data_IF_685500964599
#
_entry.id   IF_685500964599
#
_cell.length_a   1.000
_cell.length_b   1.000
_cell.length_c   1.000
_cell.angle_alpha   90.00
_cell.angle_beta   90.00
_cell.angle_gamma   90.00
#
_symmetry.space_group_name_H-M   'P 1'
#
loop_
_entity.id
_entity.type
_entity.pdbx_description
1 polymer ?
#
# COMPACT_ATOMS: atom_id res chain seq x y z
N UNK A 1 21.30 0.61 -72.99
CA UNK A 1 20.21 0.07 -73.55
C UNK A 1 19.37 -0.06 -71.96
N UNK A 2 18.02 0.27 -72.02
CA UNK A 2 16.68 0.69 -71.05
C UNK A 2 16.62 -0.81 -70.06
N UNK A 3 15.68 -0.99 -69.27
CA UNK A 3 14.97 0.26 -68.69
C UNK A 3 15.04 0.33 -66.67
N UNK A 4 14.17 1.68 -65.90
CA UNK A 4 14.55 2.04 -64.48
C UNK A 4 12.55 0.62 -64.58
N UNK A 5 12.49 0.29 -63.60
CA UNK A 5 11.61 0.08 -62.69
C UNK A 5 11.06 0.54 -61.31
N UNK A 6 10.22 1.64 -62.04
CA UNK A 6 9.71 2.38 -60.43
C UNK A 6 8.48 1.26 -59.64
N UNK A 7 8.74 1.21 -58.60
CA UNK A 7 8.41 0.38 -57.44
C UNK A 7 7.02 1.70 -56.62
N UNK A 8 5.61 1.34 -57.36
CA UNK A 8 5.10 2.34 -56.78
C UNK A 8 4.52 1.72 -55.38
N UNK A 9 4.72 2.34 -54.59
CA UNK A 9 4.74 2.15 -52.44
C UNK A 9 3.30 2.66 -52.65
N UNK A 10 1.95 2.23 -52.45
CA UNK A 10 1.13 2.52 -51.56
C UNK A 10 1.26 2.55 -50.66
N UNK A 11 1.21 4.32 -50.15
CA UNK A 11 0.78 4.57 -48.77
C UNK A 11 -0.41 4.23 -48.43
N UNK A 12 -0.53 3.28 -47.79
CA UNK A 12 -2.28 3.04 -47.17
C UNK A 12 -2.38 3.63 -45.82
N UNK A 13 -2.94 5.04 -45.62
CA UNK A 13 -2.92 5.70 -44.90
C UNK A 13 -3.85 5.37 -43.55
N UNK A 14 -3.37 4.28 -42.91
CA UNK A 14 -4.50 3.82 -41.81
C UNK A 14 -4.53 4.86 -41.22
N UNK A 15 -6.49 5.42 -40.89
CA UNK A 15 -6.38 6.46 -40.05
C UNK A 15 -6.07 6.07 -38.83
N UNK A 16 -5.64 6.45 -37.73
CA UNK A 16 -5.26 6.33 -36.59
C UNK A 16 -6.00 6.62 -35.92
N UNK A 17 -7.19 5.92 -35.60
CA UNK A 17 -8.20 6.39 -34.39
C UNK A 17 -7.47 6.24 -32.98
N UNK A 18 -6.65 7.55 -32.67
CA UNK A 18 -6.59 7.83 -31.68
C UNK A 18 -7.53 7.67 -30.79
N UNK A 19 -7.39 6.49 -29.28
CA UNK A 19 -8.49 6.13 -28.22
C UNK A 19 -8.36 7.66 -27.76
N UNK A 20 -9.84 8.39 -28.29
CA UNK A 20 -9.77 9.85 -27.59
C UNK A 20 -9.34 9.29 -25.77
N UNK A 21 -8.38 10.19 -25.40
CA UNK A 21 -8.56 10.25 -23.67
C UNK A 21 -9.98 10.53 -23.17
N UNK A 22 -10.44 9.83 -22.73
CA UNK A 22 -11.67 9.98 -21.15
C UNK A 22 -11.35 11.60 -20.67
N UNK A 23 -12.09 12.48 -21.65
CA UNK A 23 -12.30 13.77 -20.63
C UNK A 23 -12.44 14.00 -19.93
N UNK A 24 -11.86 15.14 -19.24
CA UNK A 24 -12.79 15.15 -17.52
C UNK A 24 -14.16 15.22 -17.58
N UNK A 25 -14.94 14.57 -16.99
CA UNK A 25 -16.21 14.37 -16.85
C UNK A 25 -16.74 15.64 -16.64
N UNK A 26 -17.14 16.34 -17.17
CA UNK A 26 -17.95 17.89 -16.92
C UNK A 26 -19.19 17.64 -16.05
N UNK A 27 -18.62 18.13 -14.86
CA UNK A 27 -19.72 17.95 -13.77
C UNK A 27 -20.16 19.16 -13.41
N UNK A 28 -21.47 19.48 -13.19
CA UNK A 28 -22.58 20.57 -12.95
C UNK A 28 -21.73 21.28 -11.30
N UNK A 29 -21.72 22.49 -11.59
CA UNK A 29 -21.31 23.16 -10.50
C UNK A 29 -21.65 23.23 -8.92
N UNK A 30 -23.04 22.45 -8.79
CA UNK A 30 -23.50 22.06 -7.73
C UNK A 30 -22.29 20.97 -7.10
N UNK A 31 -22.27 19.90 -8.17
CA UNK A 31 -21.41 18.31 -7.99
C UNK A 31 -20.01 19.10 -7.53
N UNK A 32 -19.36 19.99 -8.16
CA UNK A 32 -18.20 20.51 -8.02
C UNK A 32 -18.13 20.97 -7.01
N UNK A 33 -19.23 22.00 -6.10
CA UNK A 33 -18.82 22.41 -4.85
C UNK A 33 -19.08 21.23 -3.49
N UNK A 34 -20.27 20.50 -3.76
CA UNK A 34 -20.07 19.35 -2.79
C UNK A 34 -19.00 18.38 -2.99
N UNK A 35 -18.24 17.61 -3.77
CA UNK A 35 -16.95 17.69 -3.98
C UNK A 35 -15.81 17.91 -3.21
N UNK A 36 -15.98 19.64 -3.34
CA UNK A 36 -14.58 20.05 -2.75
C UNK A 36 -15.05 20.51 -1.44
N UNK A 37 -16.12 19.93 -0.68
CA UNK A 37 -16.68 19.73 0.35
C UNK A 37 -16.03 18.48 1.32
N UNK A 38 -16.24 17.22 0.58
CA UNK A 38 -15.80 15.97 0.84
C UNK A 38 -14.13 15.36 0.68
N UNK A 39 -13.44 16.62 -0.19
CA UNK A 39 -12.06 16.93 -0.32
C UNK A 39 -11.62 17.05 1.10
N UNK A 40 -12.32 17.98 1.63
CA UNK A 40 -11.90 18.76 3.45
C UNK A 40 -12.16 17.82 4.70
N UNK A 41 -13.04 16.68 4.31
CA UNK A 41 -13.36 15.96 5.53
C UNK A 41 -12.07 14.72 5.93
N UNK A 42 -11.86 14.71 7.12
CA UNK A 42 -11.11 13.70 7.71
C UNK A 42 -11.49 12.30 7.87
N UNK A 43 -12.73 12.33 8.29
CA UNK A 43 -13.15 10.91 8.64
C UNK A 43 -14.77 11.54 8.32
N UNK A 44 -15.35 10.25 7.99
CA UNK A 44 -17.18 10.31 7.69
C UNK A 44 -17.76 10.46 9.64
N UNK A 45 -17.34 9.46 10.41
CA UNK A 45 -18.08 9.71 11.72
C UNK A 45 -17.36 10.43 13.08
N UNK A 46 -18.35 10.94 13.58
CA UNK A 46 -18.03 11.99 14.42
C UNK A 46 -17.02 12.08 15.69
N UNK A 47 -16.45 12.97 15.73
CA UNK A 47 -14.77 12.83 16.87
C UNK A 47 -15.39 12.68 18.28
N UNK A 48 -14.94 11.47 18.90
CA UNK A 48 -15.32 11.71 20.42
C UNK A 48 -14.85 12.55 21.28
N UNK A 49 -15.32 13.10 22.31
CA UNK A 49 -14.85 14.10 22.85
C UNK A 49 -13.90 14.20 23.61
N UNK A 50 -13.59 12.57 24.68
CA UNK A 50 -12.58 12.81 25.11
C UNK A 50 -11.45 11.98 24.43
N UNK A 51 -11.29 12.01 23.17
CA UNK A 51 -9.89 11.44 22.34
C UNK A 51 -9.62 12.35 21.55
N UNK A 52 -8.36 12.65 20.93
CA UNK A 52 -7.99 13.11 19.57
C UNK A 52 -8.95 12.86 18.54
N UNK A 53 -9.19 14.34 17.92
CA UNK A 53 -9.86 14.58 16.37
C UNK A 53 -8.95 14.39 15.41
N UNK A 54 -8.51 13.64 14.28
CA UNK A 54 -7.73 13.11 13.33
C UNK A 54 -8.16 14.61 12.38
N UNK A 55 -7.09 15.26 11.77
CA UNK A 55 -7.14 16.11 11.03
C UNK A 55 -6.09 15.82 9.55
N UNK A 56 -7.18 15.28 8.51
CA UNK A 56 -6.38 15.53 7.42
C UNK A 56 -5.64 16.20 6.91
N UNK A 57 -4.30 16.19 6.56
CA UNK A 57 -3.27 17.39 5.85
C UNK A 57 -3.37 16.93 4.21
N UNK A 58 -4.51 17.67 3.29
CA UNK A 58 -4.37 17.55 2.25
C UNK A 58 -4.48 18.43 1.44
N UNK A 59 -3.96 19.75 1.93
CA UNK A 59 -3.46 21.23 1.73
C UNK A 59 -2.31 20.85 0.95
N UNK A 60 -2.01 20.27 0.12
CA UNK A 60 -0.92 19.89 -1.04
C UNK A 60 0.33 20.70 -1.59
N UNK A 61 1.72 21.01 -1.37
CA UNK A 61 2.27 21.99 -2.03
C UNK A 61 2.70 21.64 -3.40
N UNK A 62 2.39 22.82 -4.19
CA UNK A 62 2.42 22.70 -5.46
C UNK A 62 4.10 23.00 -5.93
N UNK A 63 4.63 23.28 -5.19
CA UNK A 63 6.33 23.05 -5.39
C UNK A 63 7.08 22.27 -4.30
N UNK A 64 7.81 21.14 -4.90
CA UNK A 64 8.81 20.63 -3.73
C UNK A 64 9.70 21.79 -3.23
N UNK A 65 10.12 21.04 -2.23
CA UNK A 65 11.53 21.81 -1.86
C UNK A 65 12.78 21.07 -1.74
N UNK A 66 13.91 21.57 -2.26
CA UNK A 66 15.25 20.91 -2.01
C UNK A 66 15.31 20.45 -0.58
N UNK A 67 15.56 18.78 -0.79
CA UNK A 67 15.96 18.46 0.83
C UNK A 67 17.15 17.71 0.41
N UNK A 68 18.34 17.64 1.10
CA UNK A 68 18.65 16.45 1.28
C UNK A 68 18.61 15.19 2.31
N UNK A 69 18.10 14.03 0.89
CA UNK A 69 18.02 13.04 1.53
C UNK A 69 19.09 11.98 1.88
N UNK A 70 18.85 11.41 3.62
CA UNK A 70 20.08 11.16 4.16
C UNK A 70 20.77 9.71 3.84
N UNK A 71 20.12 9.36 2.50
CA UNK A 71 20.15 7.85 2.43
C UNK A 71 20.66 7.54 1.08
N UNK A 72 20.82 9.04 0.31
CA UNK A 72 21.14 9.22 -0.89
C UNK A 72 22.36 8.63 -1.30
N UNK A 73 23.63 8.65 -0.27
CA UNK A 73 24.73 7.91 -0.77
C UNK A 73 24.90 6.31 -0.16
N UNK A 74 23.90 5.80 -0.14
CA UNK A 74 23.43 4.55 0.65
C UNK A 74 23.00 3.45 -0.27
N UNK A 75 24.16 2.87 -0.86
CA UNK A 75 23.63 1.79 -1.80
C UNK A 75 22.26 0.46 -1.15
N UNK A 76 21.62 0.79 -1.44
CA UNK A 76 20.23 -0.46 -0.39
C UNK A 76 20.40 -1.92 -1.19
N UNK A 77 21.45 -2.32 -2.33
CA UNK A 77 21.44 -3.14 -3.00
C UNK A 77 22.78 -3.69 -1.84
N UNK A 78 23.88 -3.24 -1.36
CA UNK A 78 24.81 -3.50 -0.38
C UNK A 78 24.71 -2.96 0.84
N UNK A 79 23.74 -2.40 1.33
CA UNK A 79 23.75 -1.52 2.82
C UNK A 79 22.23 -2.13 3.11
N UNK A 80 21.10 -2.40 2.92
CA UNK A 80 19.78 -2.19 2.64
C UNK A 80 19.43 -2.01 4.42
N UNK A 81 20.24 -2.42 5.87
CA UNK A 81 19.41 -1.99 6.92
C UNK A 81 19.94 -0.91 7.13
N UNK A 82 21.01 -0.16 6.60
CA UNK A 82 22.12 1.01 7.01
C UNK A 82 21.02 2.20 5.65
N UNK A 83 20.13 1.65 4.82
CA UNK A 83 19.41 2.35 3.89
C UNK A 83 17.92 2.57 4.52
N UNK A 84 17.36 1.84 5.06
CA UNK A 84 16.23 1.54 6.17
C UNK A 84 17.00 2.28 7.33
N UNK A 85 17.79 2.11 8.07
CA UNK A 85 17.89 3.36 9.07
C UNK A 85 17.49 4.40 8.85
N UNK A 86 18.58 4.77 8.29
CA UNK A 86 18.47 5.95 7.66
C UNK A 86 16.81 6.33 7.22
N UNK A 87 16.18 5.89 6.64
CA UNK A 87 14.86 6.53 6.08
C UNK A 87 13.91 6.85 7.29
N UNK A 88 14.19 5.44 7.85
CA UNK A 88 13.54 5.21 9.57
C UNK A 88 13.88 6.44 10.17
N UNK A 89 14.50 6.64 10.10
CA UNK A 89 15.35 8.23 11.04
C UNK A 89 14.56 9.40 10.25
N UNK A 90 14.56 9.68 8.93
CA UNK A 90 14.48 10.65 8.30
C UNK A 90 12.62 10.99 8.65
N UNK A 91 11.83 9.65 8.94
CA UNK A 91 10.30 9.51 8.87
C UNK A 91 10.08 9.87 10.49
N UNK A 92 10.93 9.54 11.34
CA UNK A 92 10.24 9.81 12.91
C UNK A 92 10.75 11.31 13.16
N UNK A 93 11.89 12.25 12.09
CA UNK A 93 12.55 13.15 12.80
C UNK A 93 10.84 14.35 12.64
N UNK A 94 10.66 14.41 13.96
CA UNK A 94 9.68 15.40 14.19
C UNK A 94 8.00 14.75 15.06
N UNK A 95 8.08 13.45 13.66
CA UNK A 95 6.79 13.05 13.86
C UNK A 95 6.46 12.17 15.08
N UNK A 96 7.41 11.64 16.03
CA UNK A 96 7.38 10.45 17.44
C UNK A 96 6.78 11.72 18.47
N UNK A 97 7.57 13.00 18.12
CA UNK A 97 6.98 13.42 19.14
C UNK A 97 5.81 14.87 18.98
N UNK A 98 5.07 14.54 18.26
CA UNK A 98 3.93 14.88 18.05
C UNK A 98 2.60 14.58 17.90
N UNK A 99 3.05 12.41 18.14
CA UNK A 99 2.40 11.62 18.39
C UNK A 99 1.31 11.70 16.85
N UNK A 100 2.16 11.95 15.87
CA UNK A 100 1.75 11.23 14.24
C UNK A 100 0.79 12.33 13.80
N UNK A 101 0.44 13.59 14.70
CA UNK A 101 -0.51 14.44 14.04
C UNK A 101 0.54 15.24 13.03
N UNK A 102 0.49 14.87 11.85
CA UNK A 102 1.13 15.64 10.76
C UNK A 102 1.21 17.50 10.52
N UNK A 103 0.49 17.74 11.51
CA UNK A 103 0.44 19.32 10.70
C UNK A 103 1.12 20.20 12.46
N UNK A 104 1.19 19.11 13.53
CA UNK A 104 2.53 19.86 14.44
C UNK A 104 3.62 19.57 14.24
N UNK A 105 4.03 18.25 13.17
CA UNK A 105 5.40 18.45 12.90
C UNK A 105 6.19 19.74 12.41
N UNK A 106 7.09 20.35 12.99
CA UNK A 106 8.11 21.37 12.64
C UNK A 106 9.16 21.30 12.07
N UNK A 107 9.41 20.02 12.04
CA UNK A 107 10.88 19.21 11.41
C UNK A 107 10.74 18.88 9.86
N UNK A 108 9.59 18.97 9.31
CA UNK A 108 9.12 17.88 8.05
C UNK A 108 7.75 18.15 7.65
N UNK A 109 7.06 18.46 6.38
CA UNK A 109 5.99 18.86 6.11
C UNK A 109 5.48 17.03 5.34
N UNK A 110 4.39 16.60 5.81
CA UNK A 110 3.97 15.35 5.18
C UNK A 110 2.33 15.80 5.33
N UNK A 111 1.97 14.55 4.43
CA UNK A 111 0.75 14.85 3.84
C UNK A 111 -0.18 13.55 3.58
N UNK A 112 -1.58 13.45 4.08
CA UNK A 112 -2.18 12.23 3.92
C UNK A 112 -2.99 12.02 2.54
N UNK A 113 -3.24 10.98 1.70
CA UNK A 113 -4.42 10.70 0.63
C UNK A 113 -5.80 11.50 1.17
N UNK A 114 -5.97 11.77 -0.18
CA UNK A 114 -7.84 12.41 0.07
C UNK A 114 -8.66 11.75 0.02
N UNK A 115 -10.15 11.60 0.17
CA UNK A 115 -10.88 10.94 0.24
C UNK A 115 -11.00 9.90 0.57
N UNK A 116 -9.92 9.71 1.44
CA UNK A 116 -10.50 8.30 2.07
C UNK A 116 -11.16 8.56 3.65
N UNK A 117 -11.97 9.70 3.69
CA UNK A 117 -12.95 10.07 4.81
C UNK A 117 -13.71 9.01 4.84
N UNK A 118 -14.68 8.44 3.92
CA UNK A 118 -15.06 7.34 4.64
C UNK A 118 -14.98 5.97 5.07
N UNK A 119 -13.76 5.95 5.23
CA UNK A 119 -12.98 4.82 5.62
C UNK A 119 -12.09 4.74 6.68
N UNK A 120 -12.22 5.95 7.04
CA UNK A 120 -11.15 6.34 8.35
C UNK A 120 -12.11 6.36 9.67
N UNK A 121 -11.43 5.92 10.79
CA UNK A 121 -11.95 5.93 12.01
C UNK A 121 -11.52 7.55 12.62
N UNK A 122 -11.75 8.26 13.08
CA UNK A 122 -11.94 9.36 14.10
C UNK A 122 -10.70 10.01 14.35
N UNK A 123 -10.40 9.40 15.00
CA UNK A 123 -9.40 9.86 16.25
C UNK A 123 -8.04 9.77 15.30
N UNK A 124 -7.35 8.95 15.04
CA UNK A 124 -6.38 8.76 14.54
C UNK A 124 -5.97 8.78 12.92
N UNK A 125 -7.30 8.58 12.50
CA UNK A 125 -7.77 8.40 10.99
C UNK A 125 -6.95 7.02 10.22
N UNK A 126 -7.16 6.39 11.11
CA UNK A 126 -7.02 4.65 10.33
C UNK A 126 -8.29 4.62 9.13
N UNK A 127 -7.41 3.49 8.74
CA UNK A 127 -8.20 2.49 7.66
C UNK A 127 -7.66 1.61 8.25
N UNK A 128 -9.46 0.12 7.89
CA UNK A 128 -8.75 -1.47 8.18
C UNK A 128 -8.12 -1.47 6.99
N UNK A 129 -7.03 -2.20 7.29
CA UNK A 129 -6.20 -3.14 6.37
C UNK A 129 -6.85 -4.39 6.39
N UNK A 130 -6.97 -5.26 7.46
CA UNK A 130 -7.40 -6.54 7.17
C UNK A 130 -7.21 -7.09 8.60
N UNK A 131 -7.61 -8.59 8.99
CA UNK A 131 -7.52 -9.15 10.33
C UNK A 131 -6.63 -10.33 10.28
N UNK A 132 -5.44 -10.43 10.92
CA UNK A 132 -4.38 -11.56 11.49
C UNK A 132 -4.81 -12.77 10.81
N UNK A 133 -4.57 -13.36 10.48
CA UNK A 133 -5.04 -15.04 10.08
C UNK A 133 -4.52 -16.01 11.40
N UNK A 134 -5.43 -16.89 11.35
CA UNK A 134 -4.19 -17.74 12.75
C UNK A 134 -3.32 -18.35 12.80
N UNK A 135 -2.78 -17.90 14.07
CA UNK A 135 -1.37 -18.33 14.02
C UNK A 135 -0.25 -16.78 12.99
N UNK A 136 -0.86 -15.90 12.87
CA UNK A 136 0.07 -15.08 11.97
C UNK A 136 0.92 -13.73 12.61
N UNK A 137 0.63 -14.12 14.17
CA UNK A 137 1.40 -13.18 14.35
C UNK A 137 2.58 -13.72 15.86
N UNK A 138 2.20 -14.64 16.15
CA UNK A 138 2.22 -16.13 16.88
C UNK A 138 1.69 -17.29 17.36
N UNK A 139 2.08 -18.30 17.52
CA UNK A 139 1.38 -19.56 17.64
C UNK A 139 0.43 -19.27 18.75
N UNK A 140 0.58 -18.31 19.35
CA UNK A 140 -0.34 -18.15 20.34
C UNK A 140 -1.55 -17.21 20.58
N UNK A 141 -1.69 -16.47 19.08
CA UNK A 141 -2.59 -15.46 18.17
C UNK A 141 -3.40 -16.44 17.97
N UNK A 142 -4.58 -17.23 18.70
CA UNK A 142 -5.95 -17.87 17.98
C UNK A 142 -6.88 -17.21 17.87
N UNK A 143 -7.60 -15.73 18.08
CA UNK A 143 -8.89 -14.95 17.67
C UNK A 143 -8.08 -14.14 16.61
N UNK A 144 -9.07 -13.88 15.59
CA UNK A 144 -8.78 -12.81 14.59
C UNK A 144 -8.43 -11.62 15.03
N UNK A 145 -7.35 -10.96 15.17
CA UNK A 145 -6.61 -9.76 15.08
C UNK A 145 -7.61 -8.52 14.43
N UNK A 146 -7.42 -7.51 14.52
CA UNK A 146 -7.72 -6.75 13.04
C UNK A 146 -6.62 -5.67 13.22
N UNK A 147 -6.11 -5.76 11.84
CA UNK A 147 -4.88 -4.71 11.35
C UNK A 147 -5.32 -2.95 10.90
N UNK A 148 -5.05 -2.11 11.51
CA UNK A 148 -5.47 -0.61 10.72
C UNK A 148 -4.15 -0.04 10.59
N UNK A 149 -4.33 0.92 9.46
CA UNK A 149 -2.86 1.75 9.21
C UNK A 149 -3.34 3.17 8.57
N UNK A 150 -2.09 4.10 8.92
CA UNK A 150 -2.27 5.71 8.33
C UNK A 150 -1.32 5.87 7.39
N UNK A 151 -1.23 5.86 6.28
CA UNK A 151 -0.14 6.23 5.21
C UNK A 151 -0.44 7.44 5.03
N UNK A 152 1.54 8.23 5.08
CA UNK A 152 1.43 9.24 4.91
C UNK A 152 2.63 9.63 3.57
N UNK A 153 2.83 11.31 2.89
CA UNK A 153 3.71 11.30 1.74
C UNK A 153 4.67 11.98 2.44
N UNK A 154 5.52 12.51 2.16
CA UNK A 154 6.58 13.99 2.51
C UNK A 154 6.07 14.48 1.47
N UNK A 155 6.70 16.10 1.51
CA UNK A 155 6.57 17.44 0.75
C UNK A 155 6.18 17.14 -0.59
N UNK A 156 7.45 16.12 -0.86
CA UNK A 156 8.14 15.94 -1.94
C UNK A 156 7.03 15.00 -2.78
N UNK A 157 6.35 13.96 -2.41
CA UNK A 157 5.72 13.10 -3.15
C UNK A 157 3.88 13.93 -3.20
N UNK A 158 4.27 14.82 -2.02
CA UNK A 158 2.37 15.35 -1.92
C UNK A 158 2.42 16.45 -3.27
N UNK A 159 3.26 16.77 -4.06
CA UNK A 159 3.58 17.60 -5.19
C UNK A 159 2.62 16.80 -6.59
N UNK A 160 2.70 15.29 -6.10
CA UNK A 160 2.13 14.97 -6.91
C UNK A 160 0.46 14.79 -7.05
N UNK A 161 -0.13 14.68 -5.54
CA UNK A 161 -1.28 14.58 -5.11
C UNK A 161 -1.38 16.19 -5.53
N UNK A 162 -0.66 17.41 -5.32
CA UNK A 162 -1.23 18.64 -6.04
C UNK A 162 -1.41 18.55 -7.85
N UNK A 163 -1.20 17.58 -8.01
CA UNK A 163 -1.79 17.37 -9.62
C UNK A 163 -2.77 16.55 -10.00
N UNK A 164 -3.08 15.92 -9.57
CA UNK A 164 -4.06 14.68 -9.12
C UNK A 164 -5.18 15.72 -9.08
N UNK A 165 -5.26 16.28 -7.57
CA UNK A 165 -6.43 17.03 -6.71
C UNK A 165 -6.63 18.59 -7.12
N UNK A 166 -6.13 19.07 -8.32
CA UNK A 166 -5.41 20.11 -9.06
C UNK A 166 -6.48 20.98 -9.13
N UNK A 167 -7.95 20.32 -9.24
CA UNK A 167 -9.63 20.62 -9.02
C UNK A 167 -9.38 19.97 -8.07
N UNK A 168 -10.02 20.14 -7.00
CA UNK A 168 -10.00 19.68 -5.80
C UNK A 168 -11.65 18.53 -5.94
N UNK A 169 -12.30 18.96 -6.80
CA UNK A 169 -14.06 18.21 -7.47
C UNK A 169 -13.69 17.09 -8.04
N UNK A 170 -12.58 16.88 -8.73
CA UNK A 170 -12.40 15.49 -9.73
C UNK A 170 -10.62 15.55 -9.49
N UNK A 171 -10.56 13.96 -9.61
CA UNK A 171 -9.25 13.77 -9.51
C UNK A 171 -8.66 13.55 -11.73
N UNK A 172 -7.34 14.07 -11.98
CA UNK A 172 -6.60 13.73 -12.61
C UNK A 172 -5.04 13.07 -13.17
N UNK A 173 -5.94 11.86 -13.21
CA UNK A 173 -4.92 10.66 -13.18
C UNK A 173 -3.94 10.22 -14.22
N UNK A 174 -4.03 10.93 -15.07
CA UNK A 174 -3.40 10.32 -17.11
C UNK A 174 -1.89 11.15 -16.03
N UNK A 175 -1.47 10.19 -17.24
CA UNK A 175 -0.23 10.52 -16.55
C UNK A 175 1.20 10.07 -15.56
N UNK A 176 0.06 10.12 -14.13
CA UNK A 176 0.66 10.01 -13.12
C UNK A 176 2.12 9.64 -12.90
N UNK A 177 2.74 10.17 -11.97
CA UNK A 177 3.82 9.56 -11.43
C UNK A 177 4.46 10.48 -10.17
N UNK A 178 4.96 10.00 -8.81
CA UNK A 178 5.31 10.54 -8.37
C UNK A 178 7.07 11.03 -8.60
N UNK A 179 7.27 11.86 -7.71
CA UNK A 179 9.05 12.73 -8.33
C UNK A 179 9.59 11.95 -7.61
N UNK A 180 11.01 11.67 -8.20
CA UNK A 180 12.35 10.84 -7.20
C UNK A 180 12.25 11.83 -5.91
N UNK A 181 12.60 11.56 -4.99
CA UNK A 181 12.68 11.66 -3.55
C UNK A 181 11.42 11.38 -2.68
N UNK A 182 10.57 11.34 -3.62
CA UNK A 182 9.00 10.95 -2.44
C UNK A 182 9.55 9.84 -1.54
N UNK A 183 8.99 10.30 -0.29
CA UNK A 183 9.30 9.01 0.78
C UNK A 183 7.46 8.97 1.17
N UNK A 184 7.01 7.68 1.21
CA UNK A 184 5.72 7.16 1.81
C UNK A 184 6.51 6.17 3.03
N UNK A 185 5.46 6.61 3.84
CA UNK A 185 5.41 5.72 4.81
C UNK A 185 4.11 5.26 5.65
N UNK A 186 3.64 4.43 6.18
CA UNK A 186 2.51 3.70 6.64
C UNK A 186 2.69 3.73 7.76
N UNK A 187 1.70 3.46 9.43
CA UNK A 187 2.10 2.45 10.17
C UNK A 187 1.12 1.88 10.37
N UNK A 188 1.22 0.83 10.80
CA UNK A 188 0.17 -0.22 10.59
C UNK A 188 0.36 -0.76 12.73
N UNK A 189 -0.99 -0.50 12.61
CA UNK A 189 -1.24 -1.05 14.39
C UNK A 189 -2.31 -2.43 14.39
N UNK A 190 -1.95 -3.32 15.42
CA UNK A 190 -2.82 -4.35 15.87
C UNK A 190 -4.28 -4.19 16.98
N UNK A 191 -4.95 -4.74 17.29
CA UNK A 191 -5.54 -4.87 18.51
C UNK A 191 -5.22 -6.43 18.50
N UNK A 192 -4.23 -7.13 18.68
CA UNK A 192 -3.42 -8.31 19.41
C UNK A 192 -3.01 -7.87 20.82
N UNK A 193 -3.36 -9.01 21.87
CA UNK A 193 -2.34 -8.41 23.08
C UNK A 193 -1.19 -9.07 23.02
N UNK A 194 -0.48 -8.49 24.23
CA UNK A 194 0.85 -9.33 24.67
C UNK A 194 0.53 -10.95 24.36
N UNK A 195 -0.36 -11.46 25.36
CA UNK A 195 -0.07 -12.80 24.75
C UNK A 195 -0.33 -13.26 23.42
N UNK A 196 -1.08 -13.08 22.42
CA UNK A 196 -1.10 -13.27 21.06
C UNK A 196 0.17 -12.75 20.29
N UNK A 197 0.66 -11.50 20.38
CA UNK A 197 1.51 -11.42 20.00
C UNK A 197 2.65 -10.83 21.25
N UNK A 198 3.60 -12.03 21.96
CA UNK A 198 4.62 -11.52 22.59
C UNK A 198 6.02 -10.03 22.42
N UNK A 199 6.46 -10.75 20.94
CA UNK A 199 7.75 -9.90 20.34
C UNK A 199 7.00 -8.03 20.58
N UNK A 200 5.42 -7.59 20.42
CA UNK A 200 5.17 -6.56 20.61
C UNK A 200 4.96 -5.98 22.20
N UNK A 201 5.41 -6.50 23.34
CA UNK A 201 5.00 -6.45 24.13
C UNK A 201 6.46 -4.89 25.25
N UNK A 202 6.40 -4.47 25.67
CA UNK A 202 6.82 -3.67 26.38
C UNK A 202 6.72 -1.84 25.58
N UNK A 203 7.64 -1.39 25.95
CA UNK A 203 7.90 0.41 24.95
C UNK A 203 6.94 0.81 23.67
N UNK A 204 5.73 -0.07 23.77
CA UNK A 204 5.00 0.57 22.42
C UNK A 204 4.52 1.52 21.98
N UNK A 205 4.34 2.19 20.97
CA UNK A 205 3.17 2.93 20.36
C UNK A 205 1.68 2.44 20.84
N UNK A 206 0.80 3.30 21.47
CA UNK A 206 -0.26 2.48 22.01
C UNK A 206 -1.52 3.49 22.06
N UNK A 207 -2.93 3.30 20.78
CA UNK A 207 -3.45 4.45 20.65
C UNK A 207 -5.05 4.03 20.65
N UNK A 208 -5.64 4.48 21.65
CA UNK A 208 -7.55 4.86 21.57
C UNK A 208 -7.98 5.20 20.59
N UNK A 209 -8.15 4.06 19.75
CA UNK A 209 -9.50 3.93 18.90
C UNK A 209 -10.44 3.45 18.35
N UNK A 210 -11.66 4.44 17.87
CA UNK A 210 -13.12 3.91 17.49
C UNK A 210 -12.83 3.05 16.47
N UNK A 211 -12.48 1.87 16.08
CA UNK A 211 -12.71 0.93 15.14
C UNK A 211 -13.60 0.45 14.75
N UNK A 212 -14.53 0.13 15.84
CA UNK A 212 -15.90 -0.59 15.69
C UNK A 212 -17.31 0.49 15.52
N UNK A 213 -17.23 1.82 15.42
CA UNK A 213 -18.03 2.94 15.14
C UNK A 213 -19.09 3.25 16.40
N UNK A 214 -18.51 2.59 17.25
CA UNK A 214 -19.98 2.52 18.85
C UNK A 214 -19.24 3.14 19.54
N UNK A 215 -18.73 4.30 19.58
CA UNK A 215 -18.11 5.27 20.13
C UNK A 215 -17.69 4.46 21.53
N UNK A 216 -16.84 3.35 21.84
CA UNK A 216 -16.34 2.38 22.21
C UNK A 216 -14.69 1.91 22.25
N UNK A 217 -13.74 3.07 21.82
CA UNK A 217 -12.26 3.01 21.70
C UNK A 217 -11.51 1.33 22.23
N UNK A 218 -10.98 1.11 21.73
CA UNK A 218 -10.00 -0.13 21.91
C UNK A 218 -8.67 0.56 21.18
N UNK A 219 -7.45 -0.33 22.30
CA UNK A 219 -5.91 0.12 22.03
C UNK A 219 -5.95 -1.12 21.01
N UNK A 220 -4.67 -0.06 20.30
CA UNK A 220 -4.27 -0.54 19.27
C UNK A 220 -2.44 -0.31 19.26
N UNK A 221 -1.70 -1.44 19.03
CA UNK A 221 -0.44 -1.44 19.17
C UNK A 221 0.45 -1.06 17.92
N UNK A 222 1.92 -0.50 17.53
CA UNK A 222 2.38 -0.50 16.72
C UNK A 222 3.53 -1.89 16.41
N UNK A 223 2.59 -2.75 15.09
CA UNK A 223 2.96 -3.68 15.18
C UNK A 223 3.92 -3.70 13.94
N UNK A 224 4.10 -2.90 12.58
CA UNK A 224 4.91 -2.53 11.33
C UNK A 224 4.29 -1.32 10.87
N UNK A 225 6.11 -0.80 10.28
CA UNK A 225 6.27 0.67 9.91
C UNK A 225 6.59 -0.03 7.90
N UNK A 226 5.56 0.44 7.26
CA UNK A 226 6.21 0.58 6.25
C UNK A 226 6.90 1.34 5.44
N UNK A 227 7.73 1.49 4.27
CA UNK A 227 8.24 2.80 3.80
C UNK A 227 8.69 2.43 2.45
N UNK A 228 8.38 3.19 1.62
CA UNK A 228 8.39 3.19 -0.25
C UNK A 228 9.50 4.73 -0.23
N UNK A 229 10.27 4.31 -1.06
CA UNK A 229 11.09 5.57 -1.51
C UNK A 229 11.10 5.47 -3.22
N UNK A 230 10.74 6.59 -3.53
CA UNK A 230 10.92 7.27 -5.36
C UNK A 230 12.29 7.13 -5.54
N UNK A 231 12.87 6.03 -6.04
CA UNK A 231 14.43 6.38 -6.98
C UNK A 231 14.19 6.86 -7.97
N UNK A 232 15.59 7.07 -8.18
CA UNK A 232 15.74 7.56 -9.92
C UNK A 232 16.05 5.95 -10.83
N UNK A 233 14.92 5.96 -11.78
CA UNK A 233 14.80 4.95 -12.42
C UNK A 233 16.53 4.70 -13.05
N UNK A 234 17.00 3.25 -13.06
CA UNK A 234 17.91 2.53 -13.18
C UNK A 234 17.66 0.84 -13.56
N UNK A 235 18.12 0.37 -14.32
CA UNK A 235 18.68 -0.75 -14.54
C UNK A 235 17.49 -1.38 -14.50
N UNK A 236 16.18 -1.28 -15.39
CA UNK A 236 14.96 -1.51 -15.64
C UNK A 236 14.32 -2.18 -14.54
N UNK A 237 14.33 -1.62 -13.28
CA UNK A 237 13.65 -2.06 -12.16
C UNK A 237 12.69 -0.43 -11.85
N UNK A 238 11.67 -1.17 -11.27
CA UNK A 238 10.29 -0.61 -10.97
C UNK A 238 10.58 1.05 -10.51
N UNK A 239 11.25 1.29 -10.21
CA UNK A 239 11.94 2.90 -10.07
C UNK A 239 11.33 3.38 -8.28
N UNK A 240 11.09 1.97 -7.54
CA UNK A 240 10.85 2.61 -6.15
C UNK A 240 11.57 1.14 -4.96
N UNK A 241 12.01 1.82 -4.20
CA UNK A 241 12.64 0.77 -3.18
C UNK A 241 11.22 0.70 -1.81
N UNK A 242 11.18 -0.47 -1.85
CA UNK A 242 9.57 -0.77 -0.55
C UNK A 242 10.71 -1.71 0.32
N UNK A 243 10.21 -1.07 1.87
CA UNK A 243 11.23 -1.60 3.07
C UNK A 243 9.86 -1.75 3.80
N UNK A 244 9.81 -2.90 5.18
CA UNK A 244 9.28 -3.27 6.34
C UNK A 244 10.07 -3.42 7.42
N UNK A 245 9.47 -2.59 8.58
CA UNK A 245 9.82 -2.52 9.65
C UNK A 245 8.67 -3.73 10.85
N UNK A 246 9.28 -4.42 11.66
CA UNK A 246 8.47 -4.68 12.67
C UNK A 246 8.91 -4.41 13.96
N UNK A 247 8.21 -3.57 14.85
CA UNK A 247 7.86 -3.71 15.97
C UNK A 247 8.73 -5.01 17.00
N UNK A 248 9.74 -4.62 17.69
CA UNK A 248 10.40 -5.56 18.71
C UNK A 248 10.65 -5.15 20.00
N UNK A 249 9.43 -5.59 21.13
CA UNK A 249 9.83 -4.62 22.33
C UNK A 249 10.57 -5.38 23.10
N UNK A 250 11.52 -6.56 22.66
CA UNK A 250 12.71 -7.04 23.52
C UNK A 250 13.90 -6.31 23.34
N UNK A 251 13.91 -5.76 22.50
CA UNK A 251 15.06 -4.56 22.45
C UNK A 251 14.70 -3.27 23.72
N UNK A 252 13.88 -3.54 24.26
CA UNK A 252 14.05 -3.22 25.26
C UNK A 252 14.02 -1.14 25.60
N UNK A 253 14.07 -0.63 24.29
CA UNK A 253 14.01 0.53 24.28
C UNK A 253 13.18 1.42 24.91
N UNK A 254 13.54 2.62 25.94
CA UNK A 254 12.56 3.63 26.23
C UNK A 254 11.77 4.29 25.03
N UNK A 255 12.51 4.47 24.29
CA UNK A 255 11.84 5.18 23.18
C UNK A 255 11.00 4.22 22.37
N UNK A 256 9.93 4.13 21.87
CA UNK A 256 9.55 2.96 20.82
C UNK A 256 9.93 3.21 19.70
N UNK A 257 10.35 3.68 19.55
CA UNK A 257 10.62 4.17 17.79
C UNK A 257 12.31 3.44 17.59
N UNK A 258 12.52 3.42 18.48
CA UNK A 258 14.33 2.61 18.27
C UNK A 258 14.00 1.42 18.33
N UNK A 259 12.60 0.78 18.72
CA UNK A 259 12.57 -0.98 19.08
C UNK A 259 11.73 -0.83 17.62
N UNK A 260 12.10 -0.77 16.63
CA UNK A 260 11.85 -0.75 15.37
C UNK A 260 12.79 -1.54 14.54
N UNK A 261 12.63 -2.59 13.86
CA UNK A 261 14.13 -3.91 13.54
C UNK A 261 13.21 -4.02 12.19
N UNK A 262 14.38 -3.87 10.76
CA UNK A 262 14.04 -4.00 9.52
C UNK A 262 13.98 -5.36 9.50
N UNK A 263 12.72 -5.59 8.97
CA UNK A 263 12.19 -7.14 8.75
C UNK A 263 12.49 -7.46 7.02
N UNK A 264 13.08 -6.22 6.03
CA UNK A 264 13.83 -6.87 4.73
C UNK A 264 13.17 -5.26 3.75
N UNK A 265 14.11 -5.46 2.47
CA UNK A 265 13.87 -4.58 1.53
C UNK A 265 13.79 -4.84 0.20
N UNK A 266 12.47 -4.06 -0.60
CA UNK A 266 12.58 -4.95 -2.15
C UNK A 266 12.93 -3.59 -3.14
N UNK A 267 13.31 -3.31 -4.35
CA UNK A 267 13.95 -3.44 -5.33
C UNK A 267 13.67 -3.09 -6.96
N UNK A 268 13.06 -4.87 -6.57
CA UNK A 268 12.52 -5.61 -8.23
C UNK A 268 12.23 -6.81 -7.06
N UNK A 269 11.05 -7.27 -8.20
CA UNK A 269 10.00 -8.48 -7.89
C UNK A 269 10.77 -9.53 -8.30
N UNK A 270 12.11 -9.89 -8.88
CA UNK A 270 12.18 -10.75 -8.99
C UNK A 270 11.56 -11.99 -10.04
N UNK A 271 11.24 -11.57 -11.17
CA UNK A 271 10.46 -11.74 -12.06
C UNK A 271 10.76 -13.39 -12.70
N UNK A 272 11.98 -13.63 -12.69
CA UNK A 272 12.35 -14.55 -13.13
C UNK A 272 12.62 -15.76 -12.53
N UNK A 273 12.66 -15.49 -10.90
CA UNK A 273 12.59 -16.31 -9.94
C UNK A 273 11.67 -17.61 -9.57
N UNK A 274 11.64 -19.08 -10.06
CA UNK A 274 11.00 -19.91 -9.62
C UNK A 274 10.89 -20.22 -8.60
N UNK A 275 10.11 -21.56 -8.11
CA UNK A 275 9.89 -22.52 -7.63
C UNK A 275 10.84 -23.39 -7.27
N UNK A 276 11.35 -24.03 -8.72
CA UNK A 276 13.00 -24.46 -8.56
C UNK A 276 13.65 -23.82 -7.94
N UNK A 277 14.15 -22.93 -8.13
CA UNK A 277 15.07 -21.86 -7.19
C UNK A 277 15.23 -21.99 -5.92
N UNK A 278 13.52 -21.80 -5.58
CA UNK A 278 13.59 -21.99 -4.46
C UNK A 278 13.94 -23.55 -3.79
N UNK A 279 13.44 -24.34 -4.46
CA UNK A 279 13.77 -25.46 -3.99
C UNK A 279 15.21 -26.31 -3.72
N UNK A 280 16.07 -25.50 -4.50
CA UNK A 280 17.65 -25.88 -4.59
C UNK A 280 17.69 -24.50 -3.57
N UNK A 281 17.30 -23.93 -2.65
CA UNK A 281 17.65 -23.20 -2.01
C UNK A 281 18.13 -21.90 -2.34
N UNK A 282 17.75 -21.59 -3.51
CA UNK A 282 18.40 -19.71 -3.74
C UNK A 282 17.14 -19.15 -3.42
N UNK A 283 17.50 -17.30 -2.96
CA UNK A 283 16.51 -16.58 -2.53
C UNK A 283 16.33 -15.48 -3.96
N UNK A 284 15.41 -14.49 -3.84
CA UNK A 284 15.53 -13.43 -4.87
C UNK A 284 16.94 -12.32 -4.56
N UNK A 285 16.86 -12.10 -5.99
CA UNK A 285 17.70 -11.31 -5.98
C UNK A 285 17.81 -9.35 -6.00
N UNK A 286 16.29 -9.22 -6.01
CA UNK A 286 15.75 -8.12 -5.95
C UNK A 286 15.20 -7.65 -4.73
N UNK A 287 16.33 -8.23 -4.23
CA UNK A 287 15.70 -7.34 -2.60
C UNK A 287 16.07 -8.41 -1.54
N UNK A 288 16.04 -7.75 -0.12
CA UNK A 288 16.71 -8.97 0.70
C UNK A 288 15.84 -8.93 2.14
N UNK A 289 15.53 -10.02 2.61
CA UNK A 289 14.84 -10.52 4.16
C UNK A 289 15.97 -10.36 4.80
N UNK A 290 15.64 -9.63 5.86
CA UNK A 290 16.08 -10.21 7.50
C UNK A 290 16.34 -11.41 8.13
N UNK A 291 17.11 -12.34 8.56
CA UNK A 291 16.96 -13.14 8.96
C UNK A 291 16.11 -13.68 10.20
N UNK A 292 16.56 -12.93 11.13
CA UNK A 292 15.89 -12.60 12.23
C UNK A 292 14.39 -12.60 11.79
N UNK A 293 13.93 -11.80 11.15
CA UNK A 293 12.26 -11.56 11.03
C UNK A 293 11.89 -12.97 10.17
N UNK A 294 12.95 -13.69 9.14
CA UNK A 294 12.52 -14.38 8.22
C UNK A 294 11.98 -15.68 9.30
N UNK A 295 13.27 -16.16 10.70
CA UNK A 295 13.12 -17.05 11.72
C UNK A 295 11.51 -16.50 11.65
N UNK A 296 11.53 -15.33 13.05
CA UNK A 296 10.02 -14.90 13.68
C UNK A 296 9.26 -14.95 13.11
N UNK A 297 8.67 -14.96 11.66
CA UNK A 297 7.20 -15.37 11.07
C UNK A 297 7.51 -16.03 10.39
N UNK A 298 8.39 -16.99 10.71
CA UNK A 298 8.30 -18.35 9.72
C UNK A 298 6.90 -19.16 9.85
N UNK A 299 5.95 -19.30 10.56
CA UNK A 299 4.83 -20.19 10.86
C UNK A 299 3.39 -18.97 10.22
N UNK A 300 3.55 -17.69 9.74
CA UNK A 300 2.59 -16.93 8.86
C UNK A 300 1.89 -17.55 7.62
N UNK A 301 3.00 -18.38 6.91
CA UNK A 301 3.03 -18.70 5.63
C UNK A 301 3.53 -19.92 4.99
N UNK A 302 2.44 -20.53 4.34
CA UNK A 302 2.87 -21.91 3.88
C UNK A 302 4.17 -22.48 3.41
N UNK A 303 4.86 -21.48 2.88
CA UNK A 303 6.28 -22.03 2.71
C UNK A 303 7.68 -21.28 3.79
N UNK A 304 7.07 -21.00 4.65
CA UNK A 304 7.73 -20.39 6.18
C UNK A 304 8.87 -19.09 5.54
N UNK A 305 8.07 -18.34 4.55
CA UNK A 305 8.80 -16.89 4.12
C UNK A 305 7.52 -16.02 5.10
N UNK A 306 8.38 -14.42 4.59
CA UNK A 306 7.60 -13.43 4.49
C UNK A 306 6.44 -13.52 3.34
N UNK A 307 7.13 -13.58 1.91
CA UNK A 307 6.34 -13.19 0.59
C UNK A 307 6.67 -14.87 -0.11
N UNK A 308 5.98 -14.62 -1.38
CA UNK A 308 6.07 -15.28 -1.89
C UNK A 308 6.96 -15.56 -3.05
N UNK A 309 7.76 -17.45 -2.47
CA UNK A 309 9.05 -18.16 -2.28
C UNK A 309 10.62 -17.21 -1.73
N UNK A 310 10.05 -16.46 -0.86
CA UNK A 310 11.00 -15.59 -0.48
C UNK A 310 11.02 -14.26 -0.64
N UNK A 311 10.41 -13.83 -1.42
CA UNK A 311 10.55 -12.17 -1.72
C UNK A 311 10.10 -11.61 -0.35
N UNK A 312 10.35 -10.17 -0.59
CA UNK A 312 10.18 -9.48 1.08
C UNK A 312 8.74 -8.55 0.62
N UNK A 313 8.20 -9.27 2.06
CA UNK A 313 6.64 -8.67 2.74
C UNK A 313 6.50 -8.20 3.91
N UNK A 314 5.73 -7.85 4.48
CA UNK A 314 5.58 -7.24 5.92
C UNK A 314 5.05 -8.48 6.80
N UNK A 315 5.50 -8.18 8.00
CA UNK A 315 4.46 -8.67 9.38
C UNK A 315 2.89 -10.11 9.07
N UNK A 316 2.35 -8.86 8.23
CA UNK A 316 0.88 -8.65 7.87
C UNK A 316 0.89 -8.52 6.74
N UNK A 317 1.37 -8.67 5.86
CA UNK A 317 1.26 -8.82 4.32
C UNK A 317 0.62 -9.96 3.58
N UNK A 318 0.03 -10.14 2.64
CA UNK A 318 -0.57 -11.29 2.00
C UNK A 318 0.67 -12.07 1.16
N UNK A 319 1.18 -13.50 2.11
CA UNK A 319 2.43 -14.40 1.21
C UNK A 319 1.83 -14.66 0.23
N UNK A 320 0.93 -14.78 -1.06
CA UNK A 320 1.21 -15.10 -2.34
C UNK A 320 1.26 -14.00 -3.44
N UNK A 321 2.12 -12.64 -2.61
CA UNK A 321 2.66 -11.46 -2.88
C UNK A 321 3.96 -11.27 -2.16
N UNK A 322 4.59 -9.95 -2.97
CA UNK A 322 5.34 -9.25 -2.40
C UNK A 322 4.91 -8.06 -2.04
N UNK A 323 6.00 -6.96 -1.65
CA UNK A 323 5.43 -5.45 -0.95
C UNK A 323 5.54 -5.09 -2.39
N UNK A 324 6.22 -5.04 -3.19
CA UNK A 324 6.27 -4.58 -4.55
C UNK A 324 5.39 -4.82 -5.78
N UNK A 325 4.92 -6.22 -5.56
CA UNK A 325 4.10 -6.49 -6.69
C UNK A 325 2.74 -6.29 -6.00
N UNK A 326 2.23 -6.25 -4.53
CA UNK A 326 1.08 -5.68 -4.49
C UNK A 326 0.83 -4.25 -4.30
N UNK A 327 1.82 -3.49 -4.42
CA UNK A 327 1.86 -2.29 -5.01
C UNK A 327 1.86 -1.92 -6.14
N UNK A 328 2.21 -2.62 -7.49
CA UNK A 328 1.65 -2.39 -8.85
C UNK A 328 0.74 -2.37 -9.15
N UNK A 329 -0.27 -2.61 -8.58
CA UNK A 329 -1.42 -2.77 -8.49
C UNK A 329 -2.35 -1.48 -8.86
N UNK A 330 -1.33 -0.26 -8.38
CA UNK A 330 -2.40 1.28 -7.76
C UNK A 330 -2.56 1.50 -9.26
N UNK A 331 -4.09 1.48 -9.83
CA UNK A 331 -4.75 2.24 -10.85
C UNK A 331 -5.61 3.15 -10.74
N UNK A 332 -6.06 3.67 -11.64
CA UNK A 332 -7.25 4.03 -11.64
C UNK A 332 -8.50 3.05 -12.26
N UNK A 333 -9.23 2.72 -11.85
CA UNK A 333 -9.41 1.15 -12.21
C UNK A 333 -10.96 2.09 -13.22
N UNK A 334 -10.98 3.73 -13.13
CA UNK A 334 -12.34 4.27 -13.77
C UNK A 334 -13.71 3.10 -14.19
N UNK A 335 -14.19 2.62 -12.81
CA UNK A 335 -15.30 1.73 -12.76
C UNK A 335 -15.57 0.44 -13.27
N UNK A 336 -14.22 0.08 -13.81
CA UNK A 336 -14.12 -1.16 -14.26
C UNK A 336 -13.90 -2.26 -12.53
N UNK A 337 -14.15 -3.51 -12.80
CA UNK A 337 -13.57 -4.64 -11.81
C UNK A 337 -11.94 -4.65 -11.67
N UNK A 338 -11.62 -4.45 -10.57
CA UNK A 338 -10.00 -4.84 -10.33
C UNK A 338 -9.64 -6.56 -11.08
N UNK A 339 -8.48 -6.15 -11.38
CA UNK A 339 -7.70 -7.49 -11.72
C UNK A 339 -7.53 -7.97 -10.45
N UNK A 340 -7.18 -9.42 -10.58
CA UNK A 340 -6.54 -10.25 -9.48
C UNK A 340 -5.28 -9.49 -9.26
N UNK A 341 -5.40 -9.28 -7.69
CA UNK A 341 -4.09 -9.01 -7.13
C UNK A 341 -2.94 -9.92 -6.44
N UNK A 342 -3.01 -11.09 -7.01
CA UNK A 342 -2.02 -12.41 -6.67
C UNK A 342 -2.64 -13.38 -7.49
N UNK A 343 -1.75 -14.30 -7.99
CA UNK A 343 -1.82 -15.62 -8.67
C UNK A 343 -2.48 -16.21 -8.51
N UNK A 344 -3.03 -16.98 -9.21
CA UNK A 344 -4.49 -17.47 -8.93
C UNK A 344 -3.36 -18.92 -7.94
N UNK A 345 -5.17 -20.04 -7.56
CA UNK A 345 -4.47 -21.15 -6.85
C UNK A 345 -3.89 -22.25 -7.86
N UNK A 346 -4.65 -22.43 -9.16
CA UNK A 346 -4.18 -22.62 -10.22
C UNK A 346 -2.60 -22.18 -10.60
N UNK A 347 -2.34 -21.64 -10.66
CA UNK A 347 -0.96 -20.99 -10.76
C UNK A 347 -0.11 -20.76 -9.92
N UNK A 348 -0.25 -20.71 -8.63
CA UNK A 348 0.68 -20.40 -7.50
C UNK A 348 0.73 -21.81 -6.63
N UNK A 349 -0.31 -22.59 -6.79
CA UNK A 349 -0.67 -23.60 -5.45
C UNK A 349 -0.67 -23.38 -4.03
N UNK A 350 -1.12 -21.64 -3.66
CA UNK A 350 -1.18 -21.63 -2.38
C UNK A 350 -2.83 -21.09 -2.35
N UNK A 351 -3.20 -21.45 -1.86
CA UNK A 351 -4.86 -20.98 -1.73
C UNK A 351 -5.23 -20.63 0.20
N UNK A 352 -6.28 -19.55 0.19
CA UNK A 352 -6.61 -19.63 1.23
C UNK A 352 -7.47 -21.10 1.85
N UNK A 353 -7.68 -20.86 3.23
CA UNK A 353 -8.41 -21.91 3.45
C UNK A 353 -8.97 -21.55 4.81
N UNK A 354 -10.28 -22.12 5.30
CA UNK A 354 -10.91 -21.82 6.06
C UNK A 354 -10.40 -22.49 7.24
N UNK A 355 -10.36 -21.89 8.62
CA UNK A 355 -10.02 -23.03 9.98
C UNK A 355 -10.52 -21.62 11.36
N UNK A 356 -12.26 -22.36 11.13
CA UNK A 356 -13.10 -21.72 11.75
C UNK A 356 -12.41 -21.51 13.60
N UNK A 357 -12.82 -20.17 13.77
CA UNK A 357 -13.32 -18.56 13.27
C UNK A 357 -12.29 -18.01 12.28
N UNK A 358 -11.64 -18.36 12.34
CA UNK A 358 -10.32 -17.84 11.31
C UNK A 358 -10.33 -18.37 10.01
N UNK A 359 -9.03 -18.04 9.17
CA UNK A 359 -8.32 -18.40 7.69
C UNK A 359 -7.10 -18.14 7.91
N UNK A 360 -6.53 -19.19 7.42
CA UNK A 360 -5.13 -19.35 6.96
C UNK A 360 -4.74 -19.62 5.95
N UNK A 361 -3.28 -20.17 4.99
CA UNK A 361 -3.01 -20.58 3.76
C UNK A 361 -2.49 -21.84 3.94
N UNK A 362 -2.81 -22.89 2.77
CA UNK A 362 -2.05 -23.98 2.72
C UNK A 362 -1.66 -23.68 1.47
N UNK A 363 -0.66 -24.58 1.07
CA UNK A 363 0.53 -24.99 -0.67
C UNK A 363 0.08 -26.37 -0.71
N UNK A 364 -0.51 -26.53 -1.78
CA UNK A 364 -1.11 -27.62 -2.23
C UNK A 364 -0.59 -28.08 -3.55
N UNK A 365 1.08 -28.71 -3.65
CA UNK A 365 1.74 -29.28 -5.03
C UNK A 365 1.40 -30.84 -5.49
N UNK A 366 0.34 -31.56 -4.67
CA UNK A 366 0.05 -32.27 -5.15
C UNK A 366 -1.04 -31.87 -6.53
N UNK A 367 -2.30 -30.92 -6.23
CA UNK A 367 -2.79 -30.21 -7.44
C UNK A 367 -2.30 -30.33 -8.47
N UNK A 368 -1.58 -30.46 -8.71
CA UNK A 368 -0.34 -29.55 -10.26
C UNK A 368 0.43 -29.18 -9.97
N UNK A 369 1.34 -28.81 -11.27
CA UNK A 369 2.48 -27.56 -11.34
C UNK A 369 2.42 -26.29 -11.02
N UNK A 370 3.29 -25.58 -10.40
CA UNK A 370 3.38 -24.04 -10.50
C UNK A 370 3.48 -24.15 -12.03
N UNK A 371 2.61 -22.85 -12.76
CA UNK A 371 2.25 -21.95 -13.68
C UNK A 371 3.38 -20.85 -13.34
N UNK A 372 4.46 -20.92 -14.05
CA UNK A 372 5.49 -20.14 -13.42
C UNK A 372 5.29 -18.52 -14.74
N UNK A 373 5.57 -18.95 -15.53
CA UNK A 373 5.03 -17.63 -16.74
C UNK A 373 3.38 -17.22 -16.24
N UNK A 374 2.54 -18.05 -15.65
CA UNK A 374 1.18 -16.83 -14.89
C UNK A 374 1.65 -16.36 -13.68
N UNK A 375 2.44 -16.76 -12.79
CA UNK A 375 3.24 -16.27 -11.47
C UNK A 375 4.00 -14.95 -12.02
N UNK A 376 5.01 -14.88 -12.66
CA UNK A 376 6.28 -14.17 -13.22
C UNK A 376 4.81 -12.51 -13.66
N UNK A 377 3.50 -12.99 -14.46
CA UNK A 377 2.65 -12.11 -15.07
C UNK A 377 2.18 -10.68 -12.93
N UNK A 378 2.67 -11.59 -12.68
CA UNK A 378 1.97 -10.96 -11.24
C UNK A 378 3.65 -10.15 -10.49
N UNK A 379 4.82 -10.81 -10.72
CA UNK A 379 6.16 -10.23 -10.45
C UNK A 379 6.95 -9.65 -11.77
N UNK A 380 6.05 -8.73 -12.05
CA UNK A 380 6.86 -7.81 -13.50
C UNK A 380 7.41 -6.86 -12.83
N UNK A 381 8.62 -6.06 -12.84
CA UNK A 381 9.22 -4.95 -12.75
C UNK A 381 8.48 -3.70 -13.53
N UNK A 382 7.27 -3.09 -13.03
CA UNK A 382 6.92 -2.25 -13.58
C UNK A 382 7.42 -0.88 -13.70
N UNK A 383 8.03 -0.37 -14.86
CA UNK A 383 8.26 1.47 -14.68
C UNK A 383 7.23 1.73 -13.86
N UNK A 384 7.47 3.03 -13.40
CA UNK A 384 6.96 4.18 -12.93
C UNK A 384 5.99 4.54 -14.15
N UNK A 385 4.91 4.85 -13.49
CA UNK A 385 3.08 5.27 -14.58
C UNK A 385 3.17 3.87 -15.47
N UNK A 386 3.85 3.08 -15.44
CA UNK A 386 3.77 1.23 -16.10
C UNK A 386 2.04 1.14 -15.42
N UNK A 387 1.17 0.41 -16.05
CA UNK A 387 0.22 0.05 -15.73
C UNK A 387 -0.08 -1.78 -15.97
N UNK A 388 -0.23 -2.23 -14.79
CA UNK A 388 -0.42 -3.68 -15.01
C UNK A 388 -1.17 -4.31 -15.89
N UNK A 389 -2.19 -3.61 -16.08
CA UNK A 389 -2.92 -4.36 -17.40
C UNK A 389 -3.22 -3.84 -18.52
N UNK A 390 -1.83 -2.76 -18.75
CA UNK A 390 -1.69 -2.32 -19.98
C UNK A 390 -2.98 -0.90 -20.18
N UNK A 391 -3.67 -1.12 -20.15
CA UNK A 391 -5.45 -0.65 -20.21
C UNK A 391 -5.81 0.84 -19.26
N UNK A 392 -5.18 0.52 -17.96
CA UNK A 392 -6.13 1.62 -17.16
C UNK A 392 -4.82 2.94 -16.77
N UNK A 393 -4.85 3.96 -16.55
CA UNK A 393 -4.20 4.57 -15.51
C UNK A 393 -2.92 4.38 -14.35
N UNK A 394 -2.03 4.07 -14.47
CA UNK A 394 -0.97 3.93 -13.53
C UNK A 394 -1.19 4.89 -11.89
N UNK A 395 -1.17 4.44 -11.05
CA UNK A 395 -1.26 5.34 -9.78
C UNK A 395 0.30 5.66 -8.77
N UNK A 396 1.03 5.08 -10.13
CA UNK A 396 2.66 5.04 -9.58
C UNK A 396 2.95 4.16 -8.33
N UNK A 397 2.58 2.62 -8.44
CA UNK A 397 2.69 2.29 -6.94
C UNK A 397 1.61 2.63 -5.29
N UNK A 398 0.64 3.73 -5.60
CA UNK A 398 0.07 4.44 -4.69
C UNK A 398 -1.39 3.77 -4.22
N UNK A 399 -1.29 2.73 -3.11
CA UNK A 399 -2.85 2.01 -3.27
C UNK A 399 -3.91 3.02 -2.78
N UNK A 400 -3.46 3.74 -1.83
CA UNK A 400 -4.28 4.88 -1.19
C UNK A 400 -4.34 6.06 -1.83
N UNK A 401 -3.77 6.24 -3.40
CA UNK A 401 -4.07 7.41 -4.40
C UNK A 401 -5.63 6.46 -4.71
N UNK A 402 -5.29 5.38 -5.12
CA UNK A 402 -6.08 4.73 -5.86
C UNK A 402 -7.55 4.08 -4.96
N UNK A 403 -7.23 3.96 -4.08
CA UNK A 403 -8.52 4.08 -3.18
C UNK A 403 -9.34 5.42 -2.52
N UNK A 404 -8.41 6.50 -2.70
CA UNK A 404 -8.92 7.94 -3.25
C UNK A 404 -9.78 7.87 -3.84
N UNK A 405 -9.46 7.71 -5.08
CA UNK A 405 -9.98 7.81 -6.70
C UNK A 405 -11.07 6.75 -6.42
N UNK A 406 -11.13 5.48 -6.18
CA UNK A 406 -12.36 4.55 -5.96
C UNK A 406 -13.37 5.18 -5.45
N UNK A 407 -13.13 5.76 -3.72
CA UNK A 407 -14.06 6.42 -3.06
C UNK A 407 -14.81 7.90 -4.03
N UNK A 408 -14.14 8.42 -5.00
CA UNK A 408 -14.74 9.75 -5.21
C UNK A 408 -15.61 9.10 -6.29
N UNK A 409 -15.18 7.98 -7.35
CA UNK A 409 -16.03 7.50 -7.90
C UNK A 409 -17.35 7.17 -7.72
N UNK A 410 -17.04 6.12 -6.29
CA UNK A 410 -18.59 5.63 -5.94
C UNK A 410 -19.26 7.00 -5.03
N UNK A 411 -18.82 7.80 -4.61
CA UNK A 411 -19.49 9.18 -4.35
C UNK A 411 -20.13 9.79 -5.49
N UNK A 412 -19.62 10.16 -6.66
CA UNK A 412 -20.08 10.60 -7.65
C UNK A 412 -20.64 9.38 -8.11
N UNK A 413 -20.99 8.18 -8.16
CA UNK A 413 -22.27 7.54 -8.95
C UNK A 413 -23.77 8.10 -8.11
N UNK A 414 -23.19 8.17 -6.97
CA UNK A 414 -24.02 8.48 -5.56
C UNK A 414 -24.45 9.20 -6.07
N UNK A 415 -24.05 10.64 -6.56
CA UNK A 415 -24.84 12.00 -7.02
C UNK A 415 -25.51 12.00 -8.50
N UNK A 416 -25.40 11.36 -9.26
CA UNK A 416 -25.20 10.83 -10.52
C UNK A 416 -26.89 10.14 -10.56
N UNK A 417 -26.80 9.09 -9.51
CA UNK A 417 -28.07 8.25 -9.81
C UNK A 417 -29.14 8.59 -8.76
N UNK A 418 -29.08 10.56 -8.54
CA UNK A 418 -29.95 11.09 -7.35
C UNK A 418 -30.75 10.27 -6.95
N UNK A 419 -30.35 10.50 -5.85
CA UNK A 419 -30.57 9.75 -3.86
C UNK A 419 -31.70 8.92 -4.58
N UNK A 420 -30.97 8.14 -4.58
CA UNK A 420 -32.08 6.37 -4.80
C UNK A 420 -32.09 6.20 -3.55
N UNK A 421 -32.61 5.33 -2.64
CA UNK A 421 -32.98 4.88 -1.46
C UNK A 421 -31.62 4.21 -0.88
N UNK A 422 -31.33 4.42 0.52
CA UNK A 422 -30.06 4.69 1.25
C UNK A 422 -29.86 2.69 0.77
N UNK A 423 -28.46 2.44 0.36
CA UNK A 423 -28.12 1.03 1.30
C UNK A 423 -28.20 1.64 2.78
N UNK A 424 -28.04 -0.11 3.51
CA UNK A 424 -28.79 -0.24 4.35
C UNK A 424 -27.88 0.85 5.46
N UNK A 425 -28.39 0.57 6.75
CA UNK A 425 -27.40 0.68 7.78
C UNK A 425 -26.15 0.28 8.25
N UNK A 426 -25.41 0.49 8.90
CA UNK A 426 -24.00 -0.47 9.32
C UNK A 426 -24.72 -1.36 10.49
N UNK A 427 -24.77 -2.30 9.83
CA UNK A 427 -25.32 -3.48 10.25
C UNK A 427 -23.92 -4.44 10.36
N UNK A 428 -23.19 -4.25 11.76
CA UNK A 428 -22.10 -5.01 12.59
C UNK A 428 -21.42 -5.30 11.81
N UNK A 429 -20.20 -4.26 11.96
CA UNK A 429 -18.76 -4.75 11.75
C UNK A 429 -18.47 -5.64 12.19
N UNK A 430 -18.96 -6.95 11.85
CA UNK A 430 -18.47 -8.19 11.53
C UNK A 430 -17.55 -8.16 10.54
N UNK A 431 -16.06 -8.59 10.51
CA UNK A 431 -15.70 -8.44 9.35
C UNK A 431 -15.96 -9.77 8.68
N UNK A 432 -16.08 -9.36 6.77
CA UNK A 432 -16.00 -10.50 5.93
C UNK A 432 -15.42 -10.78 5.95
N UNK A 433 -15.42 -12.36 5.67
CA UNK A 433 -14.82 -13.53 5.81
C UNK A 433 -13.92 -13.40 4.06
N UNK A 434 -13.10 -12.38 4.12
CA UNK A 434 -12.94 -12.21 2.25
C UNK A 434 -11.28 -11.16 2.62
N UNK A 435 -10.51 -11.69 1.76
CA UNK A 435 -9.15 -10.58 1.75
C UNK A 435 -9.40 -9.26 1.54
N UNK A 436 -9.89 -8.56 2.26
CA UNK A 436 -9.29 -6.80 2.49
C UNK A 436 -8.34 -6.44 1.65
N UNK A 437 -8.77 -5.19 0.89
CA UNK A 437 -7.61 -4.98 -0.04
C UNK A 437 -6.80 -4.13 1.10
N UNK A 438 -5.50 -4.34 2.00
CA UNK A 438 -4.71 -3.55 2.50
C UNK A 438 -4.48 -2.44 1.63
N UNK A 439 -4.55 -1.03 2.02
CA UNK A 439 -4.18 0.25 1.99
C UNK A 439 -2.75 0.84 1.60
#
# INVERSE_FOLDING_TARGET
>A
MKPLLSRLILLVAAASLVPGGAGALELGEKTKRLARQEFRKSAQRSCLPALPCFKVRNNYPKLAKPEVLPWRDIDYRTEPERYLRAVLAYIGAGNTAVDWQLQKNRKRDWYHAAWMHPVREPVHGLTFERGSRLHELSAAQTRRTNNWAIGFYNRQGATAFARVWRERSQPDTAGFAFPEGTVSAKLLLTDATDEEAPYLAGHNLAWQADIRGNGQPVTLRLLQVDVAVKNAPRDGLNGWVFGTFYFDGRGGHANYWDNLVPAGLEWGTSPTFTRADFAAGQRPTQGWVNPVAEGLFATRAPDGKLGYLGRMNGPVDDPRSSCLACHSRAMDMQGAADPPLFPPFAASRIRQVSVAPNQTYEKVLAAGPVDEAQVALFFRNLAPGESFDGTHPSLDYSLQLAKGVELWRAWLDKQVAGSGPQPLAPESLAAPAGGGRGN
#
